data_IF_584115554416
#
_entry.id   IF_584115554416
#
_cell.length_a   1.000
_cell.length_b   1.000
_cell.length_c   1.000
_cell.angle_alpha   90.00
_cell.angle_beta   90.00
_cell.angle_gamma   90.00
#
_symmetry.space_group_name_H-M   'P 1'
#
loop_
_entity.id
_entity.type
_entity.pdbx_description
1 polymer ?
#
# COMPACT_ATOMS: atom_id res chain seq x y z
N UNK A 1 -37.16 2.57 -16.58
CA UNK A 1 -36.34 1.93 -15.22
C UNK A 1 -35.04 2.81 -15.54
N UNK A 2 -34.55 3.67 -14.97
CA UNK A 2 -33.10 4.49 -15.14
C UNK A 2 -32.34 3.53 -14.66
N UNK A 3 -31.30 2.57 -15.35
CA UNK A 3 -29.92 1.82 -14.84
C UNK A 3 -29.04 3.07 -14.36
N UNK A 4 -28.92 3.26 -12.85
CA UNK A 4 -27.66 4.32 -12.37
C UNK A 4 -26.82 3.31 -12.88
N UNK A 5 -25.11 4.31 -13.63
CA UNK A 5 -24.14 3.54 -13.85
C UNK A 5 -23.13 2.74 -12.31
N UNK A 6 -23.36 1.85 -12.68
CA UNK A 6 -22.40 1.12 -11.57
C UNK A 6 -21.00 1.33 -11.97
N UNK A 7 -20.10 2.49 -11.17
CA UNK A 7 -18.64 2.29 -10.92
C UNK A 7 -18.12 0.84 -10.86
N UNK A 8 -17.43 0.42 -11.56
CA UNK A 8 -17.16 -1.08 -11.37
C UNK A 8 -15.45 -0.78 -10.45
N UNK A 9 -15.64 -0.61 -8.78
CA UNK A 9 -14.67 -0.55 -8.63
C UNK A 9 -13.95 -1.76 -9.00
N UNK A 10 -12.58 -1.68 -9.14
CA UNK A 10 -12.05 -3.16 -9.95
C UNK A 10 -11.68 -3.56 -8.85
N UNK A 11 -12.48 -4.62 -8.72
CA UNK A 11 -13.03 -5.79 -7.91
C UNK A 11 -11.77 -6.89 -7.10
N UNK A 12 -10.71 -7.13 -7.91
CA UNK A 12 -9.94 -8.35 -8.19
C UNK A 12 -8.42 -7.28 -7.53
N UNK A 13 -8.66 -6.13 -7.58
CA UNK A 13 -7.02 -5.55 -6.66
C UNK A 13 -7.11 -5.65 -5.21
N UNK A 14 -6.29 -6.02 -4.70
CA UNK A 14 -6.48 -6.49 -3.36
C UNK A 14 -4.74 -6.14 -2.57
N UNK A 15 -4.78 -5.67 -1.37
CA UNK A 15 -3.45 -5.63 -0.59
C UNK A 15 -3.69 -6.48 1.22
N UNK A 16 -3.19 -7.15 1.72
CA UNK A 16 -3.48 -7.44 2.57
C UNK A 16 -2.06 -7.61 3.41
N UNK A 17 -2.52 -7.60 4.98
CA UNK A 17 -1.01 -7.66 5.60
C UNK A 17 -1.02 -9.29 6.55
N UNK A 18 0.29 -9.96 7.13
CA UNK A 18 0.13 -10.98 7.66
C UNK A 18 -0.27 -11.18 8.34
N UNK A 19 -0.69 -9.93 9.41
CA UNK A 19 -0.80 -9.81 10.97
C UNK A 19 -1.83 -8.62 11.21
N UNK A 20 -2.96 -8.82 12.12
CA UNK A 20 -3.43 -7.85 12.44
C UNK A 20 -3.01 -6.59 13.82
N UNK A 21 -1.69 -7.02 14.14
CA UNK A 21 -1.11 -6.33 15.51
C UNK A 21 0.28 -6.75 15.03
N UNK A 22 0.94 -6.10 15.60
CA UNK A 22 2.51 -5.73 15.30
C UNK A 22 3.21 -5.11 16.82
N UNK A 23 4.66 -5.75 17.44
CA UNK A 23 5.24 -4.76 18.09
C UNK A 23 5.75 -3.61 17.49
N UNK A 24 6.26 -2.21 17.99
CA UNK A 24 7.54 -1.22 17.91
C UNK A 24 8.42 -2.41 17.35
N UNK A 25 8.85 -2.28 16.29
CA UNK A 25 10.06 -2.67 15.24
C UNK A 25 9.70 -4.17 14.68
N UNK A 26 8.49 -4.65 15.16
CA UNK A 26 7.82 -6.05 14.03
C UNK A 26 8.28 -5.78 12.58
N UNK A 27 8.76 -6.70 11.87
CA UNK A 27 8.58 -6.17 10.33
C UNK A 27 7.19 -6.44 9.90
N UNK A 28 7.01 -5.77 9.03
CA UNK A 28 5.51 -5.11 8.92
C UNK A 28 5.40 -6.27 7.03
N UNK A 29 4.85 -7.34 7.21
CA UNK A 29 4.86 -8.44 5.74
C UNK A 29 3.59 -7.99 5.22
N UNK A 30 3.80 -7.56 3.44
CA UNK A 30 2.33 -7.86 3.36
C UNK A 30 2.93 -7.99 1.68
N UNK A 31 1.64 -8.25 0.88
CA UNK A 31 1.19 -9.28 -0.33
C UNK A 31 0.09 -8.14 -0.91
N UNK A 32 -0.13 -8.45 -2.70
CA UNK A 32 -0.81 -7.62 -3.19
C UNK A 32 -0.79 -7.91 -4.40
N UNK A 33 -2.19 -7.83 -5.25
CA UNK A 33 -2.12 -8.32 -6.87
C UNK A 33 -3.01 -7.35 -7.34
N UNK A 34 -2.77 -7.39 -8.62
CA UNK A 34 -3.37 -6.49 -9.50
C UNK A 34 -4.49 -6.76 -10.38
N UNK A 35 -5.56 -6.64 -10.92
CA UNK A 35 -7.13 -7.07 -11.53
C UNK A 35 -6.45 -7.40 -12.85
N UNK A 36 -5.84 -6.48 -13.81
CA UNK A 36 -5.46 -6.28 -15.17
C UNK A 36 -4.12 -7.62 -14.95
N UNK A 37 -3.66 -7.71 -14.02
CA UNK A 37 -1.90 -8.10 -14.12
C UNK A 37 -0.98 -7.42 -14.04
N UNK A 38 -1.29 -5.90 -13.92
CA UNK A 38 -0.20 -4.92 -14.18
C UNK A 38 -0.55 -3.97 -13.13
N UNK A 39 0.53 -3.71 -12.69
CA UNK A 39 0.45 -2.25 -12.03
C UNK A 39 0.63 -1.46 -12.98
N UNK A 40 0.11 0.01 -12.86
CA UNK A 40 0.20 1.18 -13.60
C UNK A 40 1.86 1.53 -13.30
N UNK A 41 2.11 2.43 -14.17
CA UNK A 41 3.06 3.52 -14.23
C UNK A 41 3.21 4.33 -13.13
N UNK A 42 4.18 4.31 -11.87
CA UNK A 42 4.13 5.06 -10.91
C UNK A 42 3.07 4.78 -9.79
N UNK A 43 2.14 3.49 -9.74
CA UNK A 43 1.57 3.16 -8.37
C UNK A 43 2.55 3.06 -7.66
N UNK A 44 2.17 3.11 -6.40
CA UNK A 44 2.90 2.69 -5.51
C UNK A 44 2.11 2.23 -3.60
N UNK A 45 2.69 1.58 -3.42
CA UNK A 45 2.19 0.64 -1.99
C UNK A 45 2.78 2.03 -0.84
N UNK A 46 1.89 2.29 0.19
CA UNK A 46 2.14 2.93 1.01
C UNK A 46 1.18 2.43 2.20
N UNK A 47 1.78 2.62 3.46
CA UNK A 47 1.19 2.36 4.80
C UNK A 47 0.69 4.24 5.17
N UNK A 48 -0.29 4.02 5.72
CA UNK A 48 -0.77 5.49 6.30
C UNK A 48 -1.62 5.21 7.91
N UNK A 49 -1.42 6.26 8.91
CA UNK A 49 -2.18 6.17 9.97
C UNK A 49 -4.17 5.79 9.22
N UNK A 50 -4.61 5.22 10.14
CA UNK A 50 -5.93 5.54 10.10
C UNK A 50 -6.58 6.55 9.46
N UNK A 51 -7.57 6.38 8.72
CA UNK A 51 -8.33 7.73 7.98
C UNK A 51 -9.76 7.95 8.42
N UNK A 52 -10.39 8.93 8.16
CA UNK A 52 -11.74 8.54 8.23
C UNK A 52 -12.43 7.60 6.90
N UNK A 53 -11.83 7.21 6.30
CA UNK A 53 -12.42 6.26 4.61
C UNK A 53 -11.92 6.83 3.88
N UNK A 54 -11.45 8.17 3.69
CA UNK A 54 -11.30 8.57 2.32
C UNK A 54 -10.62 8.34 1.32
N UNK A 55 -10.60 7.75 0.14
CA UNK A 55 -10.23 7.38 -0.67
C UNK A 55 -8.82 8.36 -1.51
N UNK A 56 -8.56 9.03 -1.26
CA UNK A 56 -7.73 10.29 -1.61
C UNK A 56 -6.60 10.71 -0.47
N UNK A 57 -5.75 10.08 -0.79
CA UNK A 57 -4.85 10.29 0.85
C UNK A 57 -4.28 11.31 0.67
N UNK A 58 -3.27 12.02 2.07
CA UNK A 58 -2.72 13.23 1.72
C UNK A 58 -0.93 12.84 1.40
N UNK A 59 -0.74 13.58 1.11
CA UNK A 59 0.54 13.27 1.11
C UNK A 59 1.43 13.12 2.38
N UNK A 60 2.53 12.36 2.06
CA UNK A 60 3.77 12.24 2.97
C UNK A 60 3.08 10.69 4.16
N UNK A 61 3.04 9.40 3.43
CA UNK A 61 2.94 8.18 4.07
C UNK A 61 4.24 8.12 5.37
N UNK A 62 3.52 7.28 5.63
CA UNK A 62 4.49 6.80 6.86
C UNK A 62 5.59 5.95 6.14
N UNK A 63 5.37 5.18 5.32
CA UNK A 63 6.16 4.13 4.42
C UNK A 63 5.18 3.87 3.61
N UNK A 64 6.15 3.47 2.17
CA UNK A 64 6.15 3.56 1.16
C UNK A 64 6.89 2.47 0.12
N UNK A 65 6.50 2.19 -1.03
CA UNK A 65 7.81 1.53 -2.41
C UNK A 65 6.84 1.80 -3.95
N UNK A 66 7.30 1.69 -4.34
CA UNK A 66 7.21 1.91 -5.55
C UNK A 66 6.33 0.35 -6.07
N UNK A 67 4.95 0.48 -6.38
CA UNK A 67 4.59 -0.94 -6.62
C UNK A 67 5.33 -1.61 -7.78
N UNK A 68 6.00 -0.89 -8.85
CA UNK A 68 6.86 -1.58 -9.56
C UNK A 68 8.14 -2.15 -9.40
N UNK A 69 8.66 -1.87 -8.63
CA UNK A 69 9.87 -1.90 -8.03
C UNK A 69 10.15 -2.55 -6.84
N UNK A 70 9.32 -2.80 -6.06
CA UNK A 70 9.21 -3.37 -4.83
C UNK A 70 10.29 -2.52 -3.47
N UNK A 71 10.98 -1.09 -3.99
CA UNK A 71 11.35 -0.26 -3.66
C UNK A 71 11.05 1.60 -3.69
N UNK A 72 12.11 1.79 -2.72
CA UNK A 72 11.57 3.52 -3.36
C UNK A 72 12.59 3.96 -4.14
N UNK A 73 12.79 3.49 -5.23
CA UNK A 73 13.46 3.38 -6.32
C UNK A 73 12.45 3.59 -7.32
N UNK A 74 12.57 4.37 -8.50
CA UNK A 74 11.40 4.07 -9.67
C UNK A 74 12.23 3.37 -10.50
N UNK A 75 11.99 2.25 -11.20
CA UNK A 75 12.43 1.79 -12.01
C UNK A 75 10.81 1.56 -13.27
N UNK A 76 11.61 1.88 -14.36
CA UNK A 76 10.22 1.53 -15.67
C UNK A 76 10.68 0.19 -16.28
N UNK A 77 10.00 -0.91 -16.24
CA UNK A 77 10.59 -2.33 -16.75
C UNK A 77 9.11 -3.42 -16.81
N UNK A 78 7.83 -3.07 -16.10
CA UNK A 78 6.95 -3.79 -16.35
C UNK A 78 7.29 -5.42 -15.98
N UNK A 79 6.69 -6.12 -15.49
CA UNK A 79 5.08 -6.12 -14.40
C UNK A 79 5.80 -6.66 -12.85
N UNK A 80 5.01 -6.07 -11.49
CA UNK A 80 4.14 -6.87 -10.97
C UNK A 80 2.35 -7.01 -10.77
N UNK A 81 2.30 -8.46 -11.69
CA UNK A 81 0.78 -8.63 -11.51
C UNK A 81 0.59 -8.90 -9.94
N UNK A 82 1.31 -8.87 -8.96
CA UNK A 82 1.72 -9.72 -7.64
C UNK A 82 2.75 -9.03 -7.16
N UNK A 83 3.05 -9.00 -5.80
CA UNK A 83 4.25 -8.87 -4.91
C UNK A 83 3.86 -9.32 -3.58
N UNK A 84 5.41 -8.77 -3.10
CA UNK A 84 4.97 -8.95 -1.32
C UNK A 84 6.66 -8.24 -1.17
N UNK A 85 6.19 -7.43 0.12
CA UNK A 85 7.26 -6.56 0.52
C UNK A 85 7.34 -6.68 2.20
N UNK A 86 8.30 -6.73 2.83
CA UNK A 86 8.72 -6.69 4.31
C UNK A 86 8.85 -4.82 4.42
N UNK A 87 8.31 -4.39 5.46
CA UNK A 87 8.90 -3.26 6.15
C UNK A 87 9.15 -3.34 7.14
N UNK A 88 10.79 -2.93 7.51
CA UNK A 88 11.53 -3.65 8.65
C UNK A 88 12.80 -3.29 8.60
N UNK A 89 13.58 -3.93 9.72
CA UNK A 89 15.17 -3.77 9.54
C UNK A 89 15.93 -4.64 8.61
N UNK A 90 15.75 -4.19 7.44
CA UNK A 90 16.75 -5.17 6.48
C UNK A 90 16.11 -5.45 5.47
N UNK A 91 14.67 -5.14 5.40
CA UNK A 91 13.51 -5.31 4.37
C UNK A 91 13.83 -4.41 3.42
N UNK A 92 12.55 -3.97 2.87
CA UNK A 92 12.42 -3.13 1.52
C UNK A 92 13.69 -1.49 2.01
N UNK A 93 14.25 -1.39 0.70
CA UNK A 93 15.13 -0.15 1.04
C UNK A 93 14.21 1.43 1.43
N UNK A 94 14.21 2.17 2.25
CA UNK A 94 13.50 2.81 2.95
C UNK A 94 14.17 4.10 2.55
N UNK A 95 15.44 4.29 2.35
CA UNK A 95 16.41 5.80 1.89
C UNK A 95 15.92 6.97 1.90
N UNK A 96 14.62 6.93 1.38
CA UNK A 96 13.83 8.65 1.33
C UNK A 96 13.33 8.97 2.79
N UNK A 97 11.97 9.91 2.89
CA UNK A 97 11.42 10.13 4.09
C UNK A 97 10.44 9.48 4.46
N UNK A 98 10.99 8.63 5.43
CA UNK A 98 10.47 7.48 6.23
C UNK A 98 10.51 7.39 7.64
N UNK A 99 9.72 6.91 8.58
CA UNK A 99 9.69 7.07 9.68
C UNK A 99 9.41 5.60 10.72
N UNK A 100 10.40 4.45 10.16
CA UNK A 100 10.86 3.42 10.84
C UNK A 100 11.51 3.15 11.73
N UNK A 101 11.12 2.76 12.84
CA UNK A 101 9.99 2.08 13.26
C UNK A 101 8.64 2.97 13.37
N UNK A 102 7.29 1.97 12.90
CA UNK A 102 6.42 2.53 13.02
C UNK A 102 6.10 3.47 14.31
N UNK A 103 5.55 4.34 14.91
CA UNK A 103 5.33 4.84 16.04
C UNK A 103 3.76 4.03 16.49
N UNK A 104 3.60 3.43 17.59
CA UNK A 104 2.46 3.10 18.41
C UNK A 104 0.95 3.44 17.30
N UNK A 105 0.23 2.71 16.91
CA UNK A 105 -0.90 3.60 16.09
C UNK A 105 -1.78 2.51 15.64
N UNK A 106 -2.78 2.59 14.83
CA UNK A 106 -3.65 1.84 13.76
C UNK A 106 -3.52 2.48 13.07
N UNK A 107 -3.25 1.96 11.73
CA UNK A 107 -2.66 2.03 10.19
C UNK A 107 -3.28 0.78 9.10
N UNK A 108 -2.88 1.16 8.16
CA UNK A 108 -3.77 0.41 7.04
C UNK A 108 -2.83 0.39 5.45
N UNK A 109 -2.55 -0.48 5.11
CA UNK A 109 -1.98 -0.26 3.56
C UNK A 109 -2.58 -0.01 2.31
N UNK A 110 -2.12 0.73 1.30
CA UNK A 110 -2.77 0.89 0.48
C UNK A 110 -1.58 0.89 -0.90
N UNK A 111 -2.73 0.42 -2.02
CA UNK A 111 -2.04 0.74 -3.46
C UNK A 111 -2.43 1.95 -3.91
N UNK A 112 -1.67 3.04 -4.09
CA UNK A 112 -2.38 4.21 -4.86
C UNK A 112 -1.96 4.22 -5.86
N UNK A 113 -2.49 5.10 -6.86
CA UNK A 113 -2.24 5.75 -8.29
C UNK A 113 -1.46 6.99 -7.43
N UNK A 114 -0.52 7.40 -8.89
CA UNK A 114 0.10 8.83 -8.71
C UNK A 114 -0.85 10.05 -8.25
N UNK A 115 -2.02 10.11 -8.39
CA UNK A 115 -3.02 11.00 -8.10
C UNK A 115 -3.34 11.16 -6.63
N UNK A 116 -2.37 9.89 -5.76
CA UNK A 116 -3.09 9.32 -4.24
C UNK A 116 -4.29 8.88 -4.26
N UNK A 117 -4.89 8.82 -5.17
CA UNK A 117 -6.22 7.70 -5.33
C UNK A 117 -5.83 6.53 -4.75
N UNK A 118 -6.43 6.23 -3.65
CA UNK A 118 -6.75 4.34 -3.08
C UNK A 118 -7.37 4.01 -3.69
N UNK A 119 -6.69 2.54 -5.18
CA UNK A 119 -7.19 1.19 -5.77
C UNK A 119 -7.69 0.16 -4.65
N UNK A 120 -6.63 -0.05 -4.36
CA UNK A 120 -7.09 -1.25 -3.02
C UNK A 120 -6.51 -0.81 -1.44
N UNK A 121 -7.56 -1.62 -0.23
CA UNK A 121 -6.75 -1.28 0.87
C UNK A 121 -6.92 -2.44 1.97
N UNK A 122 -5.86 -2.41 2.78
CA UNK A 122 -5.59 -4.02 3.47
C UNK A 122 -7.04 -3.62 4.14
N UNK A 123 -7.09 -4.44 5.51
CA UNK A 123 -7.52 -4.78 6.44
C UNK A 123 -6.80 -3.99 7.57
N UNK A 124 -7.46 -3.16 8.46
CA UNK A 124 -6.56 -2.46 9.84
C UNK A 124 -5.21 -3.12 10.48
N UNK A 125 -4.50 -2.49 10.79
CA UNK A 125 -3.17 -3.53 11.99
C UNK A 125 -2.82 -2.32 12.91
N UNK A 126 -2.57 -2.57 14.13
CA UNK A 126 -2.11 -1.97 15.22
C UNK A 126 -0.37 -2.02 15.36
N UNK A 127 0.04 -1.02 15.98
CA UNK A 127 1.39 -1.50 16.51
C UNK A 127 1.25 -0.83 17.89
N UNK A 128 1.89 -2.00 18.70
CA UNK A 128 1.67 -1.94 20.14
C UNK A 128 3.21 -1.30 20.85
#
# INVERSE_FOLDING_TARGET
EMSDPFTVYDSQTQISIDQDAYFENDPIQMSWSFADGIAQDGDWIAIYPENDGSTVLPRGSDLWIYALSGTQSYSAGIPPSQGSAVFGAGGVDESGQQSWPLPGGTYRAHILHPNYEAVASSSLFEVL
#
